data_IF_791276649495
#
_entry.id   IF_791276649495
#
_cell.length_a   1.000
_cell.length_b   1.000
_cell.length_c   1.000
_cell.angle_alpha   90.00
_cell.angle_beta   90.00
_cell.angle_gamma   90.00
#
_symmetry.space_group_name_H-M   'P 1'
#
loop_
_entity.id
_entity.type
_entity.pdbx_description
1 polymer ?
#
# COMPACT_ATOMS: atom_id res chain seq x y z
N UNK A 1 -6.25 -12.35 22.51
CA UNK A 1 -6.49 -11.88 21.83
C UNK A 1 -5.78 -10.66 21.61
N UNK A 2 -5.93 -10.69 21.48
CA UNK A 2 -5.58 -9.91 21.24
C UNK A 2 -5.14 -9.22 20.69
N UNK A 3 -4.99 -9.07 20.61
CA UNK A 3 -5.19 -8.64 20.23
C UNK A 3 -4.14 -7.47 19.44
N UNK A 4 -3.41 -7.62 20.15
CA UNK A 4 -3.24 -6.81 19.57
C UNK A 4 -3.29 -6.58 19.42
N UNK A 5 -3.19 -7.12 19.73
CA UNK A 5 -3.57 -6.69 19.01
C UNK A 5 -4.19 -6.23 18.39
N UNK A 6 -4.32 -6.10 18.74
CA UNK A 6 -5.56 -5.44 18.09
C UNK A 6 -5.88 -4.31 17.21
N UNK A 7 -4.83 -3.45 16.47
CA UNK A 7 -4.92 -2.70 15.79
C UNK A 7 -5.42 -3.35 14.09
N UNK A 8 -6.60 -2.89 13.31
CA UNK A 8 -6.67 -3.70 12.36
C UNK A 8 -5.31 -3.24 11.37
N UNK A 9 -5.38 -4.49 10.67
CA UNK A 9 -4.06 -4.04 9.26
C UNK A 9 -4.55 -2.83 8.09
N UNK A 10 -3.44 -2.49 7.95
CA UNK A 10 -3.68 -1.48 6.62
C UNK A 10 -3.26 -2.39 5.32
N UNK A 11 -3.33 -3.45 5.29
CA UNK A 11 -3.14 -4.14 4.11
C UNK A 11 -3.85 -4.01 3.02
N UNK A 12 -3.07 -3.74 2.01
CA UNK A 12 -4.14 -3.16 0.51
C UNK A 12 -2.78 -4.19 -0.58
N UNK A 13 -4.06 -4.98 -1.75
CA UNK A 13 -3.59 -5.79 -2.46
C UNK A 13 -4.02 -5.02 -3.96
N UNK A 14 -3.09 -5.58 -4.79
CA UNK A 14 -2.89 -4.88 -5.99
C UNK A 14 -3.03 -6.07 -6.71
N UNK A 15 -3.45 -5.77 -8.33
CA UNK A 15 -2.78 -6.85 -9.80
C UNK A 15 -1.86 -5.89 -9.83
N UNK A 16 -1.01 -7.01 -11.21
CA UNK A 16 0.19 -6.31 -11.65
C UNK A 16 -0.05 -5.25 -12.23
N UNK A 17 -0.85 -4.36 -12.64
CA UNK A 17 -1.04 -3.19 -12.99
C UNK A 17 -1.06 -2.10 -12.06
N UNK A 18 -1.27 -2.39 -10.78
CA UNK A 18 -1.35 -1.83 -9.61
C UNK A 18 -2.72 -1.54 -9.18
N UNK A 19 -3.90 -1.87 -9.77
CA UNK A 19 -5.25 -1.57 -9.31
C UNK A 19 -5.70 -2.16 -8.16
N UNK A 20 -6.17 -1.92 -7.33
CA UNK A 20 -6.67 -2.44 -5.78
C UNK A 20 -7.60 -3.20 -5.93
N UNK A 21 -7.12 -4.45 -5.73
CA UNK A 21 -7.96 -5.65 -5.61
C UNK A 21 -8.41 -5.88 -4.14
N UNK A 22 -8.00 -5.93 -3.06
CA UNK A 22 -8.41 -5.83 -1.96
C UNK A 22 -7.83 -4.49 -0.81
N UNK A 23 -8.67 -3.96 0.06
CA UNK A 23 -8.69 -2.76 0.88
C UNK A 23 -8.91 -3.47 2.45
N UNK A 24 -8.24 -3.29 3.46
CA UNK A 24 -8.68 -3.31 4.22
C UNK A 24 -9.13 -2.33 5.37
N UNK A 25 -9.56 -2.72 6.79
CA UNK A 25 -10.32 -1.93 7.61
C UNK A 25 -9.44 -0.84 8.16
N UNK A 26 -7.93 -1.51 8.36
CA UNK A 26 -6.89 -0.21 8.71
C UNK A 26 -6.38 0.38 7.69
N UNK A 27 -6.45 -0.24 6.37
CA UNK A 27 -6.11 0.82 5.38
C UNK A 27 -7.57 2.01 5.19
N UNK A 28 -8.29 1.85 5.26
CA UNK A 28 -9.35 2.77 5.56
C UNK A 28 -9.58 3.74 6.34
N UNK A 29 -8.95 3.10 7.46
CA UNK A 29 -8.74 4.11 8.96
C UNK A 29 -7.45 4.87 8.70
N UNK A 30 -6.22 4.51 7.89
CA UNK A 30 -5.29 5.07 7.69
C UNK A 30 -5.50 6.19 6.52
N UNK A 31 -5.87 5.87 5.57
CA UNK A 31 -5.79 6.57 4.15
C UNK A 31 -7.85 7.34 3.75
N UNK A 32 -8.58 7.02 4.30
CA UNK A 32 -9.56 7.49 4.80
C UNK A 32 -10.11 7.60 3.48
N UNK A 33 -9.97 6.57 2.41
CA UNK A 33 -11.23 6.20 1.30
C UNK A 33 -12.24 4.95 2.06
N UNK A 34 -12.98 4.72 1.50
CA UNK A 34 -13.67 3.50 1.69
C UNK A 34 -13.65 2.41 0.55
N UNK A 35 -13.76 1.15 0.91
CA UNK A 35 -13.50 0.25 0.03
C UNK A 35 -13.99 0.33 -1.15
N UNK A 36 -15.40 0.44 -1.13
CA UNK A 36 -15.45 0.37 -2.65
C UNK A 36 -15.33 1.50 -3.16
N UNK A 37 -14.49 2.50 -2.93
CA UNK A 37 -14.27 3.88 -3.99
C UNK A 37 -13.48 3.38 -4.05
N UNK A 38 -12.08 2.37 -3.83
CA UNK A 38 -11.05 1.98 -4.35
C UNK A 38 -10.66 0.71 -5.21
N UNK A 39 -11.68 -0.34 -4.63
CA UNK A 39 -11.33 -2.13 -5.21
C UNK A 39 -11.80 -1.73 -6.60
N UNK A 40 -11.49 -2.47 -7.35
CA UNK A 40 -11.62 -2.45 -8.89
C UNK A 40 -11.17 -0.88 -9.49
N UNK A 41 -11.31 -0.07 -8.78
CA UNK A 41 -11.42 1.25 -9.34
C UNK A 41 -10.26 2.24 -9.65
N UNK A 42 -9.48 2.02 -8.40
CA UNK A 42 -8.12 2.92 -8.22
C UNK A 42 -7.11 2.34 -7.99
N UNK A 43 -5.66 3.04 -8.61
CA UNK A 43 -4.44 2.39 -8.50
C UNK A 43 -3.96 2.81 -7.45
N UNK A 44 -2.82 2.05 -6.59
CA UNK A 44 -2.27 2.50 -5.28
C UNK A 44 -1.60 3.34 -6.01
N UNK A 45 -1.50 3.94 -6.55
CA UNK A 45 -0.88 5.51 -6.78
C UNK A 45 -1.31 6.56 -6.20
N UNK A 46 -2.46 6.18 -5.89
CA UNK A 46 -3.52 7.48 -5.10
C UNK A 46 -2.81 7.62 -3.45
N UNK A 47 -1.85 6.95 -3.08
CA UNK A 47 -1.10 6.93 -1.55
C UNK A 47 -0.04 7.46 -1.44
N UNK A 48 0.50 8.09 -2.70
CA UNK A 48 1.76 8.68 -3.05
C UNK A 48 2.00 9.82 -4.00
N UNK A 49 2.74 10.93 -3.21
CA UNK A 49 2.78 12.11 -3.95
C UNK A 49 3.38 11.77 -5.20
N UNK A 50 2.38 13.13 -6.22
CA UNK A 50 3.26 12.85 -7.94
C UNK A 50 4.18 12.68 -7.87
N UNK A 51 5.24 13.54 -7.44
CA UNK A 51 6.64 13.06 -7.44
C UNK A 51 6.86 11.90 -6.94
N UNK A 52 6.36 10.58 -6.08
CA UNK A 52 6.83 9.62 -6.03
C UNK A 52 6.20 8.57 -7.14
N UNK A 53 5.12 9.05 -7.66
CA UNK A 53 4.68 8.28 -8.39
C UNK A 53 5.35 8.15 -10.08
N UNK A 54 6.53 8.53 -9.87
CA UNK A 54 6.91 8.57 -11.37
C UNK A 54 8.18 7.90 -10.72
N UNK A 55 9.25 8.19 -9.42
CA UNK A 55 10.30 7.76 -9.22
C UNK A 55 10.31 6.72 -8.22
N UNK A 56 9.23 6.61 -6.99
CA UNK A 56 9.52 6.01 -5.88
C UNK A 56 8.92 4.41 -5.96
N UNK A 57 7.24 4.72 -6.71
CA UNK A 57 6.61 3.61 -7.36
C UNK A 57 6.94 2.46 -8.21
N UNK A 58 7.55 2.93 -9.39
CA UNK A 58 8.63 1.94 -10.31
C UNK A 58 9.70 1.18 -9.46
N UNK A 59 10.11 1.77 -8.43
CA UNK A 59 11.21 1.53 -7.91
C UNK A 59 10.97 0.17 -6.59
N UNK A 60 9.79 0.65 -6.05
CA UNK A 60 9.00 -0.13 -4.93
C UNK A 60 8.80 -1.77 -5.79
N UNK A 61 8.50 -1.33 -6.46
CA UNK A 61 7.21 -2.49 -7.23
C UNK A 61 8.67 -2.90 -8.00
N UNK A 62 9.57 -2.89 -8.20
CA UNK A 62 10.39 -3.64 -9.03
C UNK A 62 11.22 -4.71 -7.92
N UNK A 63 11.76 -3.65 -6.98
CA UNK A 63 12.45 -3.74 -5.96
C UNK A 63 11.66 -5.27 -4.70
N UNK A 64 10.24 -5.20 -5.16
CA UNK A 64 9.47 -6.20 -4.44
C UNK A 64 9.28 -7.18 -5.76
N UNK A 65 9.48 -6.95 -6.81
CA UNK A 65 9.50 -8.42 -7.94
C UNK A 65 10.97 -9.20 -7.50
N UNK A 66 11.77 -8.32 -7.45
CA UNK A 66 13.14 -8.99 -7.35
C UNK A 66 13.63 -9.08 -6.73
N UNK A 67 13.56 -9.08 -4.97
CA UNK A 67 14.42 -9.82 -3.94
C UNK A 67 13.03 -9.87 -2.87
N UNK A 68 12.05 -9.76 -3.87
CA UNK A 68 11.08 -10.48 -2.44
C UNK A 68 10.16 -9.73 -1.64
N UNK A 69 10.98 -8.56 -1.65
CA UNK A 69 10.27 -7.31 -0.31
C UNK A 69 10.73 -6.20 -0.67
N UNK A 70 10.08 -5.36 -0.65
CA UNK A 70 10.37 -3.93 -0.49
C UNK A 70 9.84 -3.22 0.92
N UNK A 71 10.77 -2.32 1.35
CA UNK A 71 10.49 -1.85 2.80
C UNK A 71 11.14 -0.78 3.27
N UNK A 72 10.63 0.20 3.44
CA UNK A 72 11.19 1.94 3.63
C UNK A 72 10.58 3.07 4.35
N UNK A 73 10.68 3.86 5.03
CA UNK A 73 10.27 5.06 5.75
C UNK A 73 9.95 6.20 4.50
N UNK A 74 8.48 6.01 4.03
CA UNK A 74 8.41 7.08 2.81
C UNK A 74 6.81 8.70 3.17
N UNK A 75 6.51 9.12 2.22
CA UNK A 75 5.87 9.61 2.93
C UNK A 75 4.47 9.72 2.07
N UNK A 76 3.37 9.46 2.73
CA UNK A 76 2.00 8.60 1.71
C UNK A 76 0.84 10.26 2.29
N UNK A 77 -0.27 9.65 1.60
CA UNK A 77 -1.39 10.90 0.83
C UNK A 77 -2.57 10.28 1.19
N UNK A 78 -3.37 10.64 2.43
CA UNK A 78 -4.95 10.52 2.44
C UNK A 78 -5.72 11.44 1.63
N UNK A 79 -7.29 10.73 1.81
CA UNK A 79 -7.97 11.26 0.91
C UNK A 79 -7.98 12.66 0.88
N UNK A 80 -7.85 13.03 2.00
CA UNK A 80 -8.12 14.46 2.52
C UNK A 80 -6.80 15.35 1.64
N UNK A 81 -6.15 14.88 1.25
CA UNK A 81 -5.01 15.49 1.28
C UNK A 81 -3.52 15.71 2.52
N UNK A 82 -3.85 15.35 3.67
CA UNK A 82 -2.56 15.59 4.49
C UNK A 82 -1.66 14.39 4.16
N UNK A 83 -1.11 14.31 5.03
CA UNK A 83 0.27 13.76 4.85
C UNK A 83 0.87 12.82 5.38
N UNK A 84 1.57 12.41 5.82
CA UNK A 84 2.02 11.04 6.92
C UNK A 84 3.38 10.34 6.40
N UNK A 85 4.28 10.43 7.54
CA UNK A 85 5.47 9.62 6.95
C UNK A 85 4.89 7.95 7.62
N UNK A 86 5.16 6.70 6.44
CA UNK A 86 4.69 5.69 7.34
C UNK A 86 6.00 4.53 7.02
N UNK A 87 6.10 3.26 7.37
CA UNK A 87 6.87 2.40 7.08
C UNK A 87 6.13 1.41 6.02
N UNK A 88 6.37 1.50 4.84
CA UNK A 88 5.89 0.95 4.01
C UNK A 88 6.40 -0.39 3.31
N UNK A 89 5.66 -1.51 3.39
CA UNK A 89 6.38 -3.01 3.74
C UNK A 89 5.31 -3.54 2.20
N UNK A 90 6.24 -3.59 0.99
CA UNK A 90 4.91 -4.35 -0.32
C UNK A 90 5.94 -5.78 -0.50
N UNK A 91 5.56 -6.77 -1.00
CA UNK A 91 5.60 -7.98 -0.89
C UNK A 91 5.24 -8.49 -1.81
N UNK A 92 5.51 -9.16 -3.36
CA UNK A 92 4.66 -9.56 -4.29
C UNK A 92 3.73 -10.91 -3.96
N UNK A 93 2.93 -11.06 -4.89
CA UNK A 93 1.75 -12.56 -4.81
C UNK A 93 2.11 -13.04 -5.85
N UNK A 94 2.45 -14.24 -5.78
CA UNK A 94 2.62 -15.53 -7.24
C UNK A 94 1.37 -16.34 -7.27
N UNK A 95 1.65 -16.79 -8.30
CA UNK A 95 1.01 -18.32 -8.27
C UNK A 95 2.30 -19.15 -9.06
N UNK A 96 2.41 -20.01 -8.60
CA UNK A 96 3.74 -20.22 -9.23
C UNK A 96 4.69 -19.52 -8.99
N UNK A 97 5.77 -19.33 -10.54
CA UNK A 97 7.01 -19.01 -10.09
C UNK A 97 6.12 -17.34 -11.00
N UNK A 98 4.86 -16.69 -11.31
CA UNK A 98 4.27 -15.73 -11.84
C UNK A 98 4.09 -14.78 -10.61
N UNK A 99 4.10 -13.40 -10.78
CA UNK A 99 3.49 -12.62 -10.19
C UNK A 99 2.36 -12.31 -10.54
N UNK A 100 1.55 -12.56 -9.54
CA UNK A 100 -0.27 -11.93 -10.19
C UNK A 100 -0.36 -10.63 -9.36
N UNK A 101 0.26 -9.61 -8.63
CA UNK A 101 0.23 -8.78 -7.44
C UNK A 101 0.80 -8.10 -6.78
N UNK A 102 0.75 -7.10 -5.86
CA UNK A 102 1.50 -6.79 -4.95
C UNK A 102 0.46 -7.40 -3.49
N UNK A 103 1.52 -7.17 -2.36
CA UNK A 103 0.46 -6.64 -0.73
C UNK A 103 1.36 -5.44 0.10
N UNK A 104 0.50 -4.53 -0.05
CA UNK A 104 1.48 -3.46 0.68
C UNK A 104 0.71 -3.39 2.18
N UNK A 105 1.83 -3.35 3.22
CA UNK A 105 0.95 -2.82 4.31
C UNK A 105 2.00 -1.64 5.37
N UNK A 106 1.29 -0.89 5.62
CA UNK A 106 1.52 0.58 6.48
C UNK A 106 1.62 0.99 7.74
N UNK A 107 2.46 0.63 8.41
CA UNK A 107 2.67 1.56 9.71
C UNK A 107 2.67 2.72 9.78
N UNK A 108 2.33 3.18 10.47
CA UNK A 108 2.12 5.14 10.67
C UNK A 108 3.03 5.50 11.63
N UNK A 109 4.11 6.25 10.77
CA UNK A 109 4.98 6.88 12.14
C UNK A 109 4.49 8.26 12.51
N UNK A 110 4.39 9.60 11.63
CA UNK A 110 4.37 10.19 12.18
C UNK A 110 3.13 11.42 11.02
N UNK A 111 2.19 12.17 11.38
CA UNK A 111 1.85 13.06 10.86
C UNK A 111 2.42 14.47 10.21
N UNK A 112 2.32 14.39 8.84
CA UNK A 112 3.41 15.55 8.40
C UNK A 112 2.45 17.26 9.20
#
# INVERSE_FOLDING_TARGET
MSKAEGAPHSGIACDSKGIITSYGVGAQQLFGWSEGEVVGKQSVVIFHEPDAVQTLVPRLLKTAAETGKFEEEVTLVRKDGTKFRGLLTVRPLKEGNQITGYMGITKHIRDL
#
